data_IF_599442355301
#
_entry.id   IF_599442355301
#
_cell.length_a   1.000
_cell.length_b   1.000
_cell.length_c   1.000
_cell.angle_alpha   90.00
_cell.angle_beta   90.00
_cell.angle_gamma   90.00
#
_symmetry.space_group_name_H-M   'P 1'
#
loop_
_entity.id
_entity.type
_entity.pdbx_description
1 polymer ?
#
# COMPACT_ATOMS: atom_id res chain seq x y z
N UNK A 1 -0.39 -0.73 -14.40
CA UNK A 1 -0.32 -2.46 -13.90
C UNK A 1 -1.80 -2.45 -13.05
N UNK A 2 -1.51 -1.68 -12.02
CA UNK A 2 -2.28 -1.83 -11.01
C UNK A 2 -3.98 -1.25 -11.40
N UNK A 3 -4.17 -0.33 -11.76
CA UNK A 3 -5.74 0.21 -12.12
C UNK A 3 -6.21 -0.99 -13.05
N UNK A 4 -5.19 -1.20 -14.54
CA UNK A 4 -5.68 -2.06 -15.42
C UNK A 4 -6.30 -3.59 -14.95
N UNK A 5 -5.46 -3.60 -14.03
CA UNK A 5 -5.95 -5.39 -13.17
C UNK A 5 -7.11 -5.04 -12.55
N UNK A 6 -7.26 -3.70 -11.76
CA UNK A 6 -8.85 -3.33 -11.19
C UNK A 6 -9.88 -3.61 -12.20
N UNK A 7 -9.63 -2.96 -13.88
CA UNK A 7 -10.72 -2.92 -14.38
C UNK A 7 -10.68 -4.02 -15.08
N UNK A 8 -9.95 -4.87 -15.01
CA UNK A 8 -10.14 -6.39 -15.33
C UNK A 8 -10.78 -6.98 -14.53
N UNK A 9 -10.68 -6.56 -13.52
CA UNK A 9 -12.01 -7.55 -11.93
C UNK A 9 -13.31 -6.57 -12.19
N UNK A 10 -13.26 -5.71 -13.13
CA UNK A 10 -14.81 -4.95 -12.95
C UNK A 10 -15.13 -3.73 -12.31
N UNK A 11 -13.58 -3.48 -11.30
CA UNK A 11 -14.26 -2.50 -10.53
C UNK A 11 -14.08 -1.13 -11.27
N UNK A 12 -14.94 0.00 -10.21
CA UNK A 12 -14.91 0.91 -10.73
C UNK A 12 -13.57 1.99 -10.32
N UNK A 13 -13.27 3.40 -11.12
CA UNK A 13 -12.02 3.74 -11.06
C UNK A 13 -11.87 4.31 -9.30
N UNK A 14 -13.01 4.66 -8.24
CA UNK A 14 -12.41 4.98 -7.06
C UNK A 14 -12.18 3.03 -6.08
N UNK A 15 -12.00 3.69 -4.83
CA UNK A 15 -11.63 2.45 -4.12
C UNK A 15 -13.05 1.83 -3.41
N UNK A 16 -13.04 0.64 -3.35
CA UNK A 16 -13.98 0.00 -3.24
C UNK A 16 -13.98 -1.50 -2.29
N UNK A 17 -14.61 -2.01 -1.77
CA UNK A 17 -14.74 -3.19 -0.98
C UNK A 17 -14.53 -4.22 -1.64
N UNK A 18 -13.44 -5.26 -1.52
CA UNK A 18 -13.05 -6.19 -1.98
C UNK A 18 -11.49 -5.66 -2.48
N UNK A 19 -11.14 -4.61 -2.76
CA UNK A 19 -9.77 -4.33 -3.50
C UNK A 19 -8.94 -4.74 -2.62
N UNK A 20 -7.96 -4.95 -3.46
CA UNK A 20 -6.20 -5.39 -2.86
C UNK A 20 -5.57 -4.52 -3.19
N UNK A 21 -4.80 -3.93 -1.46
CA UNK A 21 -4.31 -3.15 -1.00
C UNK A 21 -3.11 -3.21 -0.11
N UNK A 22 -2.12 -2.93 -0.75
CA UNK A 22 -0.84 -2.83 0.11
C UNK A 22 -0.13 -1.35 0.87
N UNK A 23 0.41 -1.61 2.19
CA UNK A 23 1.26 -0.55 2.69
C UNK A 23 1.97 -0.29 2.67
N UNK A 24 2.80 0.74 2.04
CA UNK A 24 4.12 1.31 2.03
C UNK A 24 5.16 1.96 3.19
N UNK A 25 4.46 2.12 3.87
CA UNK A 25 5.16 2.48 5.23
C UNK A 25 4.72 1.61 6.84
N UNK A 26 5.63 1.51 7.89
CA UNK A 26 5.00 1.21 9.02
C UNK A 26 4.70 2.31 10.01
N UNK A 27 3.68 1.34 10.53
CA UNK A 27 2.97 1.96 11.95
C UNK A 27 2.90 1.31 13.13
N UNK A 28 4.17 1.09 13.63
CA UNK A 28 4.16 0.27 14.57
C UNK A 28 3.17 0.21 15.70
N UNK A 29 2.83 1.23 15.76
CA UNK A 29 2.33 1.96 17.45
C UNK A 29 0.32 1.62 16.83
N UNK A 30 -0.11 1.52 15.37
CA UNK A 30 -1.20 1.54 15.07
C UNK A 30 -2.30 0.29 15.29
N UNK A 31 -1.53 -0.67 15.45
CA UNK A 31 -2.48 -2.02 16.14
C UNK A 31 -1.53 -2.80 16.33
N UNK A 32 -1.78 -3.84 17.13
CA UNK A 32 -1.55 -4.75 17.38
C UNK A 32 -2.21 -6.80 16.97
N UNK A 33 -1.82 -7.39 15.49
CA UNK A 33 -0.04 -6.78 15.39
C UNK A 33 -0.31 -5.61 14.61
N UNK A 34 1.56 -4.94 15.00
CA UNK A 34 1.36 -3.53 13.88
C UNK A 34 1.12 -3.87 12.49
N UNK A 35 0.71 -2.85 11.50
CA UNK A 35 0.47 -2.48 10.39
C UNK A 35 2.11 -2.20 9.35
N UNK A 36 2.58 -2.73 8.78
CA UNK A 36 4.12 -2.39 8.57
C UNK A 36 4.39 -2.42 6.75
N UNK A 37 5.17 -2.01 6.31
CA UNK A 37 5.56 -1.43 4.73
C UNK A 37 5.53 -3.25 4.46
N UNK A 38 4.53 -3.20 3.41
CA UNK A 38 4.43 -4.99 2.56
C UNK A 38 3.33 -5.72 3.31
N UNK A 39 2.47 -5.29 4.39
CA UNK A 39 1.35 -5.86 4.47
C UNK A 39 0.50 -5.63 3.28
N UNK A 40 -0.36 -6.87 2.84
CA UNK A 40 -1.32 -7.04 1.92
C UNK A 40 -2.59 -7.58 2.36
N UNK A 41 -3.88 -7.03 1.89
CA UNK A 41 -5.15 -7.50 2.55
C UNK A 41 -6.11 -6.58 1.50
N UNK A 42 -7.07 -7.02 1.83
CA UNK A 42 -8.44 -6.75 1.32
C UNK A 42 -9.47 -5.77 1.79
N UNK A 43 -9.74 -4.68 1.69
CA UNK A 43 -10.79 -3.56 1.97
C UNK A 43 -11.71 -4.46 2.20
N UNK A 44 -12.38 -4.30 3.40
CA UNK A 44 -14.22 -5.26 3.61
C UNK A 44 -14.48 -3.60 4.34
N UNK A 45 -14.46 -2.18 4.06
CA UNK A 45 -15.21 -1.01 4.57
C UNK A 45 -14.51 -0.38 4.43
N UNK A 46 -15.31 1.23 3.88
CA UNK A 46 -14.65 2.07 3.24
C UNK A 46 -15.27 3.10 3.00
N UNK A 47 -14.92 4.54 3.47
CA UNK A 47 -15.44 5.66 3.31
C UNK A 47 -14.48 6.56 3.08
N UNK A 48 -15.40 7.94 2.18
CA UNK A 48 -14.08 8.75 1.96
C UNK A 48 -14.51 10.20 3.21
N UNK A 49 -13.48 10.20 3.71
CA UNK A 49 -13.31 11.12 5.04
C UNK A 49 -12.09 12.19 4.99
N UNK A 50 -11.83 13.42 5.34
CA UNK A 50 -11.04 14.11 5.18
C UNK A 50 -10.58 14.95 7.00
N UNK A 51 -9.27 14.65 6.67
CA UNK A 51 -8.72 15.15 7.81
C UNK A 51 -8.25 16.88 7.84
N UNK A 52 -8.70 17.42 8.64
CA UNK A 52 -7.94 19.07 9.03
C UNK A 52 -6.75 19.04 10.00
N UNK A 53 -6.25 19.48 9.25
CA UNK A 53 -5.07 19.71 9.95
C UNK A 53 -4.44 21.46 10.19
N UNK A 54 -3.86 22.43 11.54
CA UNK A 54 -3.62 23.36 10.94
C UNK A 54 -3.18 24.31 9.72
N UNK A 55 -3.07 25.31 9.79
CA UNK A 55 -3.07 26.35 8.26
C UNK A 55 -1.28 25.61 8.22
N UNK A 56 -0.42 25.93 9.51
CA UNK A 56 1.36 25.66 8.87
C UNK A 56 1.18 24.06 8.65
N UNK A 57 0.50 23.51 8.59
CA UNK A 57 0.96 21.86 7.98
C UNK A 57 0.11 21.85 6.78
N UNK A 58 -0.69 22.33 7.21
CA UNK A 58 -1.78 21.68 5.70
C UNK A 58 -2.92 23.15 5.27
N UNK A 59 -2.76 23.69 4.22
CA UNK A 59 -3.48 25.07 4.09
C UNK A 59 -5.36 24.76 4.01
N UNK A 60 -5.56 23.15 3.13
CA UNK A 60 -6.46 22.56 2.53
C UNK A 60 -6.85 21.51 3.45
N UNK A 61 -8.17 20.73 3.58
CA UNK A 61 -8.43 19.75 4.17
C UNK A 61 -7.84 18.25 3.27
N UNK A 62 -7.26 17.15 3.73
CA UNK A 62 -6.90 16.28 2.93
C UNK A 62 -7.92 14.73 2.90
N UNK A 63 -7.94 14.88 1.52
CA UNK A 63 -8.84 13.72 1.31
C UNK A 63 -8.32 12.18 1.38
N UNK A 64 -9.01 11.68 2.82
CA UNK A 64 -8.53 10.35 3.45
C UNK A 64 -9.27 9.01 2.41
N UNK A 65 -9.00 7.90 2.64
CA UNK A 65 -10.32 6.91 2.33
C UNK A 65 -9.91 6.14 3.63
N UNK A 66 -11.20 6.37 4.93
CA UNK A 66 -10.90 5.11 5.90
C UNK A 66 -11.58 4.19 5.63
N UNK A 67 -10.57 2.98 6.15
CA UNK A 67 -10.98 1.34 5.82
C UNK A 67 -10.78 0.55 6.29
N UNK A 68 -11.11 -0.71 6.95
CA UNK A 68 -11.25 -1.97 7.04
C UNK A 68 -10.84 -3.25 6.28
N UNK A 69 -9.41 -3.37 7.12
CA UNK A 69 -8.44 -4.19 6.03
C UNK A 69 -8.45 -5.79 6.42
N UNK A 70 -8.96 -7.03 5.74
CA UNK A 70 -8.32 -8.03 6.44
C UNK A 70 -7.04 -8.58 5.02
N UNK A 71 -6.02 -8.90 6.11
CA UNK A 71 -4.76 -9.34 5.54
C UNK A 71 -4.92 -11.15 5.08
N UNK A 72 -3.51 -11.73 4.71
CA UNK A 72 -3.76 -13.19 4.23
C UNK A 72 -3.24 -13.59 5.53
N UNK A 73 -3.02 -13.68 6.40
CA UNK A 73 -3.34 -14.43 7.58
C UNK A 73 -4.50 -14.17 9.01
N UNK A 74 -5.77 -13.13 7.95
CA UNK A 74 -6.32 -12.99 9.13
C UNK A 74 -7.23 -11.82 10.25
N UNK A 75 -5.59 -11.10 10.12
CA UNK A 75 -6.20 -10.17 10.77
C UNK A 75 -6.67 -9.07 10.43
N UNK A 76 -7.57 -8.63 11.40
CA UNK A 76 -8.38 -6.75 10.37
C UNK A 76 -7.63 -5.70 11.48
N UNK A 77 -7.41 -4.97 10.65
CA UNK A 77 -6.90 -3.30 10.77
C UNK A 77 -8.28 -2.59 10.77
N UNK A 78 -8.33 -1.97 11.73
CA UNK A 78 -9.64 -0.93 11.79
C UNK A 78 -8.97 0.33 11.63
N UNK A 79 -10.13 1.05 10.96
CA UNK A 79 -10.20 2.49 10.65
C UNK A 79 -9.06 2.98 10.04
N UNK A 80 -8.51 2.07 9.24
CA UNK A 80 -7.29 2.63 8.36
C UNK A 80 -7.37 4.22 7.68
N UNK A 81 -6.41 4.90 8.17
CA UNK A 81 -6.59 6.73 7.68
C UNK A 81 -5.54 6.45 6.19
N UNK A 82 -5.83 6.28 5.49
CA UNK A 82 -5.34 5.97 3.71
C UNK A 82 -5.23 7.29 3.41
N UNK A 83 -4.19 7.96 2.76
CA UNK A 83 -3.68 9.22 1.91
C UNK A 83 -4.68 8.29 0.42
N UNK A 84 -5.95 9.20 -0.11
CA UNK A 84 -6.50 8.88 -0.32
C UNK A 84 -5.60 9.20 -2.60
N UNK A 85 -5.18 9.79 -2.38
CA UNK A 85 -4.04 11.02 -3.95
C UNK A 85 -2.74 10.16 -3.38
N UNK A 86 -2.56 9.13 -2.55
CA UNK A 86 -1.18 8.50 -2.21
C UNK A 86 -1.83 6.92 -3.10
N UNK A 87 -3.06 6.19 -2.77
CA UNK A 87 -3.41 5.62 -3.07
C UNK A 87 -3.94 5.31 -5.16
N UNK A 88 -4.42 6.81 -5.12
CA UNK A 88 -5.28 6.76 -6.91
C UNK A 88 -3.70 6.96 -7.72
N UNK A 89 -2.94 7.87 -6.84
CA UNK A 89 -1.78 8.29 -7.90
C UNK A 89 -0.51 8.35 -7.53
N UNK A 90 0.06 7.40 -6.66
CA UNK A 90 0.82 6.89 -6.20
C UNK A 90 1.86 8.28 -5.66
N UNK A 91 1.09 9.47 -5.48
CA UNK A 91 1.73 10.88 -5.40
C UNK A 91 1.06 10.82 -3.71
N UNK A 92 1.75 11.46 -2.69
CA UNK A 92 1.92 11.83 -1.16
C UNK A 92 0.71 13.36 -1.27
N UNK A 93 -0.45 13.01 -0.34
CA UNK A 93 -0.88 14.62 -0.27
C UNK A 93 0.21 15.54 0.82
N UNK A 94 1.21 14.70 1.62
CA UNK A 94 1.74 15.64 2.59
C UNK A 94 3.36 15.41 2.00
N UNK A 95 4.02 16.63 2.27
CA UNK A 95 5.57 16.03 1.92
C UNK A 95 6.07 15.79 3.43
N UNK A 96 7.17 14.87 3.52
CA UNK A 96 8.04 14.45 4.27
C UNK A 96 8.29 15.41 5.69
N UNK A 97 8.96 16.92 5.37
CA UNK A 97 8.33 17.78 6.41
C UNK A 97 7.32 17.72 6.94
N UNK A 98 6.11 18.15 6.76
CA UNK A 98 5.08 17.60 6.82
C UNK A 98 4.18 16.70 7.72
N UNK A 99 4.84 15.66 7.56
CA UNK A 99 4.39 14.50 8.05
C UNK A 99 5.68 14.49 9.81
N UNK A 100 6.56 14.83 9.17
CA UNK A 100 7.89 14.83 10.30
C UNK A 100 7.30 15.70 11.82
N UNK A 101 6.64 17.04 11.42
CA UNK A 101 5.78 18.01 12.19
C UNK A 101 4.78 17.38 12.20
N UNK A 102 4.46 16.80 11.88
CA UNK A 102 2.83 16.07 12.69
C UNK A 102 3.15 15.13 13.61
N UNK A 103 4.38 14.31 13.40
CA UNK A 103 4.89 12.81 14.50
C UNK A 103 5.51 13.37 15.79
N UNK A 104 6.53 15.14 15.10
CA UNK A 104 6.75 15.34 16.53
C UNK A 104 5.39 16.13 17.16
N UNK A 105 4.73 16.40 16.57
CA UNK A 105 3.39 17.28 17.52
C UNK A 105 3.21 16.75 18.60
N UNK A 106 3.27 17.23 19.62
CA UNK A 106 2.52 17.01 21.12
C UNK A 106 0.84 17.09 21.02
N UNK A 107 0.72 18.43 20.66
CA UNK A 107 -0.51 18.71 20.38
C UNK A 107 -1.07 18.44 19.47
N UNK A 108 -1.05 17.99 18.29
CA UNK A 108 -1.66 17.22 17.02
C UNK A 108 -1.78 15.69 17.57
N UNK A 109 -1.25 14.67 18.31
CA UNK A 109 -1.17 13.83 19.06
C UNK A 109 -2.70 13.62 20.13
N UNK A 110 -2.73 14.62 21.02
CA UNK A 110 -3.63 14.94 22.13
C UNK A 110 -4.71 15.47 21.25
N UNK A 111 -4.62 16.09 20.16
CA UNK A 111 -6.32 15.82 19.16
C UNK A 111 -6.30 14.84 18.41
N UNK A 112 -5.68 13.67 18.44
CA UNK A 112 -5.76 13.07 17.71
C UNK A 112 -5.51 12.49 16.41
N UNK A 113 -4.74 13.83 15.48
CA UNK A 113 -4.54 14.43 14.09
C UNK A 113 -3.07 13.42 14.14
N UNK A 114 -3.55 12.34 12.98
CA UNK A 114 -2.28 11.62 12.97
C UNK A 114 -2.22 11.89 11.19
N UNK A 115 -0.99 11.49 10.57
CA UNK A 115 -0.59 11.87 9.24
C UNK A 115 -1.01 10.36 8.25
N UNK A 116 -2.16 10.52 7.17
CA UNK A 116 -2.23 9.72 6.88
C UNK A 116 -1.55 8.55 6.47
N UNK A 117 -1.85 7.72 6.00
CA UNK A 117 -0.93 6.33 5.99
C UNK A 117 -1.32 6.03 4.67
N UNK A 118 0.26 5.86 3.83
CA UNK A 118 0.43 5.35 2.15
C UNK A 118 0.69 4.26 1.96
N UNK A 119 -0.58 4.06 1.11
CA UNK A 119 -0.93 2.69 0.56
C UNK A 119 -1.06 2.94 -1.40
N UNK A 120 -0.80 1.82 -1.84
CA UNK A 120 -0.96 1.48 -3.19
C UNK A 120 -2.10 0.33 -3.59
N UNK A 121 -2.52 -0.05 -4.39
CA UNK A 121 -3.44 -1.26 -5.07
C UNK A 121 -2.58 -2.16 -4.95
N UNK A 122 -2.55 -3.54 -4.77
CA UNK A 122 -2.08 -4.56 -3.88
C UNK A 122 -1.68 -6.15 -5.31
N UNK A 123 -2.56 -5.39 -6.72
CA UNK A 123 -2.48 -6.41 -7.91
C UNK A 123 -1.59 -6.33 -8.58
N UNK A 124 -0.42 -5.70 -8.58
CA UNK A 124 0.59 -5.29 -9.23
C UNK A 124 1.87 -4.95 -8.20
N UNK A 125 2.57 -5.31 -7.89
CA UNK A 125 3.84 -4.88 -7.02
C UNK A 125 4.99 -5.91 -7.67
N UNK A 126 6.29 -4.74 -6.94
CA UNK A 126 7.61 -5.41 -7.41
C UNK A 126 8.45 -6.52 -6.73
N UNK A 127 8.68 -7.46 -7.26
CA UNK A 127 9.48 -8.46 -6.78
C UNK A 127 10.23 -8.75 -4.94
N UNK A 128 10.64 -7.77 -4.74
CA UNK A 128 11.20 -6.65 -3.57
C UNK A 128 10.39 -6.89 -2.55
N UNK A 129 8.82 -5.95 -2.88
CA UNK A 129 7.63 -5.95 -1.99
C UNK A 129 7.20 -7.48 -1.59
N UNK A 130 6.92 -8.28 -2.72
CA UNK A 130 6.75 -9.44 -2.44
C UNK A 130 7.76 -10.56 -1.91
N UNK A 131 8.88 -10.33 -1.46
CA UNK A 131 9.44 -11.11 -0.58
C UNK A 131 8.91 -11.60 0.71
N UNK A 132 9.07 -12.65 1.25
CA UNK A 132 8.62 -13.43 2.55
C UNK A 132 7.18 -13.31 2.33
N UNK A 133 6.75 -13.32 0.90
CA UNK A 133 5.08 -14.06 0.85
C UNK A 133 5.20 -14.65 -0.35
N UNK A 134 4.25 -15.27 0.03
CA UNK A 134 3.94 -16.51 -1.83
C UNK A 134 2.23 -16.02 -1.96
N UNK A 135 1.94 -16.67 -3.03
CA UNK A 135 0.53 -16.90 -3.64
C UNK A 135 1.02 -17.92 -4.77
N UNK A 136 -0.52 -18.71 -4.90
CA UNK A 136 -0.83 -19.55 -5.99
C UNK A 136 -0.91 -19.98 -7.12
N UNK A 137 -1.10 -18.33 -8.06
CA UNK A 137 -0.55 -18.21 -9.19
C UNK A 137 -0.07 -17.02 -9.09
N UNK A 138 0.99 -16.59 -9.91
CA UNK A 138 1.71 -15.84 -10.25
C UNK A 138 2.44 -15.48 -11.70
N UNK A 139 2.29 -13.82 -11.82
CA UNK A 139 2.73 -13.61 -13.50
C UNK A 139 3.65 -12.67 -13.17
N UNK A 140 4.55 -12.88 -13.04
CA UNK A 140 6.13 -12.40 -13.44
C UNK A 140 6.30 -11.63 -14.81
N UNK A 141 6.03 -9.91 -14.59
CA UNK A 141 6.98 -9.40 -16.14
C UNK A 141 8.35 -8.95 -15.90
N UNK A 142 9.39 -9.93 -16.55
CA UNK A 142 10.32 -9.67 -16.87
C UNK A 142 11.15 -8.29 -17.34
N UNK A 143 11.47 -7.29 -16.31
CA UNK A 143 12.49 -5.87 -16.84
C UNK A 143 13.59 -6.19 -16.86
N UNK A 144 13.92 -5.17 -18.18
CA UNK A 144 15.75 -5.10 -18.17
C UNK A 144 16.04 -4.47 -16.38
N UNK A 145 16.63 -5.02 -15.96
CA UNK A 145 17.45 -4.18 -15.36
C UNK A 145 18.69 -4.13 -15.55
N UNK A 146 19.56 -3.10 -15.19
CA UNK A 146 20.39 -2.34 -15.20
C UNK A 146 21.61 -3.01 -14.90
N UNK A 147 21.39 -4.40 -14.03
CA UNK A 147 22.34 -5.28 -13.46
C UNK A 147 23.20 -6.19 -13.83
N UNK A 148 24.13 -6.43 -13.47
CA UNK A 148 25.26 -7.92 -14.00
C UNK A 148 24.23 -8.92 -13.89
N UNK A 149 24.75 -10.34 -14.62
CA UNK A 149 23.73 -11.17 -14.99
C UNK A 149 23.67 -12.15 -13.73
N UNK A 150 24.43 -11.95 -12.67
CA UNK A 150 24.08 -12.66 -11.23
C UNK A 150 22.95 -11.58 -10.82
N UNK A 151 23.23 -11.15 -10.55
CA UNK A 151 21.79 -9.97 -9.78
C UNK A 151 20.45 -10.17 -10.25
N UNK A 152 20.74 -10.17 -11.77
CA UNK A 152 19.06 -10.83 -12.63
C UNK A 152 18.92 -11.99 -12.22
N UNK A 153 19.67 -12.89 -11.99
CA UNK A 153 19.39 -14.29 -11.92
C UNK A 153 18.85 -14.75 -10.34
N UNK A 154 19.69 -13.80 -9.56
CA UNK A 154 19.21 -13.88 -8.53
C UNK A 154 17.87 -12.72 -7.87
N UNK A 155 17.40 -12.23 -8.58
CA UNK A 155 15.94 -11.75 -8.78
C UNK A 155 14.95 -12.25 -9.57
N UNK A 156 15.42 -13.06 -10.59
CA UNK A 156 14.51 -14.06 -11.09
C UNK A 156 14.05 -15.09 -10.16
N UNK A 157 15.02 -15.90 -10.00
CA UNK A 157 15.15 -16.97 -8.27
C UNK A 157 14.02 -15.95 -7.60
N UNK A 158 14.37 -15.07 -6.89
CA UNK A 158 13.72 -14.35 -5.83
C UNK A 158 11.91 -14.57 -6.54
N UNK A 159 11.53 -14.03 -7.66
CA UNK A 159 10.32 -13.89 -8.10
C UNK A 159 9.45 -15.40 -8.44
N UNK A 160 10.44 -16.37 -8.74
CA UNK A 160 9.59 -17.55 -9.35
C UNK A 160 9.27 -18.76 -7.59
N UNK A 161 10.21 -17.76 -6.92
CA UNK A 161 10.00 -18.76 -5.45
C UNK A 161 8.89 -18.35 -4.83
N UNK A 162 8.45 -17.22 -5.30
CA UNK A 162 7.26 -16.96 -4.38
C UNK A 162 5.81 -17.56 -5.18
N UNK A 163 6.28 -18.51 -6.28
CA UNK A 163 4.59 -19.20 -6.45
C UNK A 163 4.56 -20.55 -6.32
N UNK A 164 2.89 -21.20 -5.68
CA UNK A 164 2.75 -21.99 -4.68
C UNK A 164 2.68 -23.12 -5.84
N UNK A 165 1.99 -22.96 -6.88
CA UNK A 165 1.55 -23.44 -7.98
C UNK A 165 1.69 -23.37 -9.18
N UNK A 166 1.40 -21.77 -9.98
CA UNK A 166 1.52 -21.62 -11.39
C UNK A 166 2.26 -20.45 -11.52
N UNK A 167 3.20 -20.25 -11.99
CA UNK A 167 3.76 -18.90 -12.37
C UNK A 167 3.91 -19.37 -13.91
N UNK A 168 4.18 -17.95 -14.21
CA UNK A 168 3.74 -17.09 -15.35
C UNK A 168 4.89 -16.56 -15.66
N UNK A 169 5.77 -16.79 -16.93
CA UNK A 169 7.38 -15.78 -16.91
C UNK A 169 6.73 -14.86 -18.20
N UNK A 170 6.80 -13.42 -18.46
CA UNK A 170 6.63 -12.68 -19.34
C UNK A 170 7.91 -11.96 -19.67
N UNK A 171 8.81 -12.52 -20.44
CA UNK A 171 10.25 -12.07 -21.09
C UNK A 171 9.89 -11.04 -22.29
N UNK A 172 10.29 -9.64 -21.71
CA UNK A 172 10.88 -8.87 -23.04
C UNK A 172 11.73 -8.86 -24.24
#
# INVERSE_FOLDING_TARGET
MNIEARKIKGFPDTPQIGDKIIGLTNHWDFSDPPLTNGSIGIITDAHTDFIRFPKYISSEPIKILRTTMIDEIGNTFYDIPIDYNCLMTGKKSLSAKQEIQIKNSKMLKEAGLIAPFDFAYGYAITCHKFQGSSAPKILVFEERFPFDPIEHARWVYTAATRSEDRLVFIKR
#
